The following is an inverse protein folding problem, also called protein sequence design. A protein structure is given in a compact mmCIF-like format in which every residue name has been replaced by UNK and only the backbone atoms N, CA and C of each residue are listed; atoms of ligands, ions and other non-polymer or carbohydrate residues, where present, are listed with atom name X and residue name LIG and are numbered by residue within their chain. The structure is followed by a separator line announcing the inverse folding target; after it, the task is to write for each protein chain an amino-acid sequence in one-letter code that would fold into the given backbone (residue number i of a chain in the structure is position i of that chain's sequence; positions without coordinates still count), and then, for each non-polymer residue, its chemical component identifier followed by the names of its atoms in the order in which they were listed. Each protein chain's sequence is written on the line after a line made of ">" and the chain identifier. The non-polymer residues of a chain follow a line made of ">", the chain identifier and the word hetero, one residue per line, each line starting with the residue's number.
data_IF_389292247975
#
_entry.id   IF_389292247975
#
_cell.length_a   1.000
_cell.length_b   1.000
_cell.length_c   1.000
_cell.angle_alpha   90.00
_cell.angle_beta   90.00
_cell.angle_gamma   90.00
#
_symmetry.space_group_name_H-M   'P 1'
#
loop_
_entity.id
_entity.type
_entity.pdbx_description
1 polymer ?
#
# COMPACT_ATOMS: atom_id res chain seq x y z
N UNK A 1 17.39 5.58 25.20
CA UNK A 1 18.54 6.44 24.81
C UNK A 1 18.01 7.20 23.69
N UNK A 2 17.25 8.05 22.93
CA UNK A 2 16.89 8.50 21.86
C UNK A 2 18.05 9.32 21.29
N UNK A 3 18.89 9.00 21.03
CA UNK A 3 20.56 9.60 20.09
C UNK A 3 19.29 10.26 19.02
N UNK A 4 20.20 11.93 18.82
CA UNK A 4 19.87 12.57 17.82
C UNK A 4 19.44 12.25 16.57
N UNK A 5 18.46 12.64 16.05
CA UNK A 5 18.00 12.21 14.43
C UNK A 5 19.39 12.06 13.69
N UNK A 6 19.94 11.54 12.87
CA UNK A 6 20.90 10.63 12.30
C UNK A 6 20.81 10.94 10.58
N UNK A 7 19.79 11.73 10.48
CA UNK A 7 19.17 11.56 9.09
C UNK A 7 18.81 12.95 8.65
N UNK A 8 18.62 13.98 8.09
CA UNK A 8 18.18 15.43 7.79
C UNK A 8 17.56 14.79 6.05
N UNK A 9 16.34 15.64 5.85
CA UNK A 9 15.82 15.26 4.15
C UNK A 9 16.43 16.07 3.73
N UNK A 10 17.56 16.37 2.69
CA UNK A 10 17.83 17.18 2.42
C UNK A 10 17.08 17.42 0.76
N UNK A 11 16.29 16.61 0.47
CA UNK A 11 15.98 16.38 -1.22
C UNK A 11 14.60 17.00 -1.12
N UNK A 12 14.10 17.81 0.14
CA UNK A 12 12.15 17.92 -0.20
C UNK A 12 12.02 18.96 -1.34
N UNK A 13 10.90 19.26 -1.66
CA UNK A 13 10.48 20.54 -3.07
C UNK A 13 11.30 21.56 -2.67
N UNK A 14 11.25 22.13 -1.17
CA UNK A 14 11.69 22.93 -0.83
C UNK A 14 13.03 23.18 -0.97
N UNK A 15 13.62 22.49 -0.46
CA UNK A 15 15.21 22.07 -0.51
C UNK A 15 16.01 22.41 -1.83
N UNK A 16 15.07 21.92 -2.87
CA UNK A 16 15.66 21.31 -4.42
C UNK A 16 15.58 22.80 -4.89
N UNK A 17 14.65 23.85 -4.52
CA UNK A 17 14.12 24.96 -4.63
C UNK A 17 15.19 25.61 -3.92
N UNK A 18 15.59 25.49 -2.82
CA UNK A 18 16.58 26.25 -2.17
C UNK A 18 17.73 26.37 -2.74
N UNK A 19 18.27 25.10 -3.23
CA UNK A 19 19.43 24.89 -3.99
C UNK A 19 19.70 25.29 -5.58
N UNK A 20 18.85 26.46 -6.33
CA UNK A 20 18.62 27.41 -7.29
C UNK A 20 18.91 28.70 -6.83
N UNK A 21 19.07 28.84 -5.90
CA UNK A 21 19.41 30.12 -5.11
C UNK A 21 21.01 30.41 -5.50
N UNK A 22 21.47 31.86 -5.67
CA UNK A 22 22.86 31.61 -6.22
C UNK A 22 23.97 31.76 -4.95
N UNK A 23 24.79 31.04 -5.41
CA UNK A 23 25.75 30.68 -4.29
C UNK A 23 26.49 31.97 -4.06
N UNK A 24 26.96 32.39 -2.74
CA UNK A 24 27.92 33.50 -2.28
C UNK A 24 28.96 33.53 -3.47
N UNK A 25 29.38 32.75 -3.93
CA UNK A 25 30.37 33.03 -4.37
C UNK A 25 30.23 32.54 -5.85
N UNK A 26 29.19 32.71 -6.47
CA UNK A 26 28.71 32.73 -7.92
C UNK A 26 29.22 33.71 -9.19
N UNK A 27 29.86 33.33 -9.57
CA UNK A 27 30.93 34.10 -11.02
C UNK A 27 29.23 33.92 -11.82
N UNK A 28 29.19 35.11 -12.76
CA UNK A 28 27.82 35.37 -13.19
C UNK A 28 28.26 35.56 -14.78
N UNK A 29 29.59 35.64 -15.54
CA UNK A 29 30.27 35.73 -16.51
C UNK A 29 29.58 37.15 -17.03
N UNK A 30 29.22 36.94 -18.65
CA UNK A 30 28.47 38.56 -19.23
C UNK A 30 26.87 39.04 -18.57
N UNK A 31 26.35 38.16 -17.49
CA UNK A 31 24.86 38.31 -16.89
C UNK A 31 25.23 39.31 -15.71
N UNK A 32 24.42 40.16 -15.53
CA UNK A 32 24.00 40.67 -14.13
C UNK A 32 23.55 39.50 -13.61
N UNK A 33 23.59 39.63 -12.01
CA UNK A 33 23.45 39.06 -11.18
C UNK A 33 21.23 38.64 -11.08
N UNK A 34 20.74 40.30 -11.21
CA UNK A 34 19.56 39.82 -11.29
C UNK A 34 18.92 39.06 -12.65
N UNK A 35 19.64 39.15 -13.86
CA UNK A 35 19.22 38.09 -15.03
C UNK A 35 19.57 36.83 -14.57
N UNK A 36 20.40 36.28 -13.88
CA UNK A 36 21.10 35.13 -13.29
C UNK A 36 19.61 34.59 -12.69
N UNK A 37 19.32 35.17 -11.16
CA UNK A 37 18.52 34.90 -10.34
C UNK A 37 17.13 35.03 -10.72
N UNK A 38 16.61 36.03 -12.27
CA UNK A 38 15.41 35.34 -12.79
C UNK A 38 15.55 34.36 -13.90
N UNK A 39 16.74 33.89 -13.94
CA UNK A 39 16.90 32.54 -14.95
C UNK A 39 16.70 31.24 -13.69
N UNK A 40 17.22 31.37 -12.64
CA UNK A 40 17.00 30.40 -11.78
C UNK A 40 15.75 30.30 -10.96
N UNK A 41 15.09 31.52 -10.66
CA UNK A 41 13.57 31.94 -10.61
C UNK A 41 13.06 31.19 -11.60
N UNK A 42 12.95 30.96 -12.84
CA UNK A 42 12.33 30.40 -13.98
C UNK A 42 12.47 28.88 -13.40
N UNK A 43 13.51 28.45 -13.44
CA UNK A 43 14.08 27.02 -12.89
C UNK A 43 13.21 26.70 -11.68
N UNK A 44 12.74 27.11 -11.04
CA UNK A 44 12.41 27.36 -9.87
C UNK A 44 11.01 26.37 -9.80
N UNK A 45 10.22 27.39 -10.73
CA UNK A 45 8.84 27.35 -11.25
C UNK A 45 9.18 26.10 -11.79
N UNK A 46 9.32 25.97 -12.98
CA UNK A 46 9.20 24.75 -13.58
C UNK A 46 9.46 23.29 -13.09
N UNK A 47 10.55 23.30 -11.80
CA UNK A 47 10.40 22.21 -11.10
C UNK A 47 9.30 22.13 -10.07
N UNK A 48 8.95 23.06 -9.26
CA UNK A 48 7.50 23.21 -8.81
C UNK A 48 6.62 22.67 -9.45
N UNK A 49 6.40 23.07 -10.77
CA UNK A 49 5.02 23.14 -11.81
C UNK A 49 5.06 21.92 -12.12
N UNK A 50 6.52 21.10 -12.62
CA UNK A 50 6.32 19.29 -12.52
C UNK A 50 5.96 18.76 -11.73
N UNK A 51 6.24 19.17 -10.62
CA UNK A 51 6.29 18.48 -9.10
C UNK A 51 4.91 18.41 -9.04
N UNK A 52 3.98 19.82 -8.79
CA UNK A 52 2.57 19.62 -8.84
C UNK A 52 1.85 19.04 -9.98
N UNK A 53 2.26 19.07 -10.97
CA UNK A 53 1.26 18.24 -12.51
C UNK A 53 1.47 16.64 -11.78
N UNK A 54 2.96 16.10 -11.36
CA UNK A 54 3.03 14.70 -10.91
C UNK A 54 2.49 14.28 -10.03
N UNK A 55 2.40 15.28 -8.66
CA UNK A 55 1.21 14.88 -8.21
C UNK A 55 -0.69 14.51 -8.20
N UNK A 56 -0.82 15.73 -8.99
CA UNK A 56 -2.17 15.50 -9.25
C UNK A 56 -2.12 14.91 -10.82
N UNK A 57 -1.74 14.56 -11.43
CA UNK A 57 -1.71 13.13 -12.33
C UNK A 57 -1.90 11.40 -11.45
N UNK A 58 -0.95 11.47 -10.67
CA UNK A 58 -0.30 10.22 -9.76
C UNK A 58 -2.21 10.55 -9.06
N UNK A 59 -2.86 11.39 -8.55
CA UNK A 59 -3.83 11.35 -7.80
C UNK A 59 -5.37 10.94 -8.64
N UNK A 60 -5.07 11.73 -10.25
CA UNK A 60 -6.92 11.47 -10.83
C UNK A 60 -6.24 10.49 -11.76
N UNK A 61 -4.97 9.88 -12.43
CA UNK A 61 -5.26 8.98 -13.54
C UNK A 61 -4.58 7.56 -12.57
N UNK A 62 -4.27 7.60 -11.35
CA UNK A 62 -3.82 6.06 -10.37
C UNK A 62 -4.76 6.04 -9.50
N UNK A 63 -4.57 7.06 -8.48
CA UNK A 63 -4.81 6.87 -7.06
C UNK A 63 -7.04 6.97 -7.34
N UNK A 64 -7.40 7.65 -8.06
CA UNK A 64 -8.52 7.95 -7.51
C UNK A 64 -9.93 6.77 -8.75
N UNK A 65 -9.36 6.73 -9.66
CA UNK A 65 -9.78 5.79 -10.38
C UNK A 65 -9.77 3.89 -9.92
N UNK A 66 -8.74 3.52 -8.74
CA UNK A 66 -8.63 2.96 -8.20
C UNK A 66 -9.99 2.56 -7.17
N UNK A 67 -10.56 3.50 -6.30
CA UNK A 67 -11.75 3.54 -5.59
C UNK A 67 -12.93 2.72 -6.21
N UNK A 68 -13.31 3.09 -7.41
CA UNK A 68 -14.20 1.68 -7.85
C UNK A 68 -14.09 0.28 -7.68
N UNK A 69 -12.89 -0.11 -8.17
CA UNK A 69 -12.43 -1.19 -8.35
C UNK A 69 -12.78 -1.93 -6.74
N UNK A 70 -11.98 -0.96 -5.91
CA UNK A 70 -12.71 -1.68 -4.12
C UNK A 70 -13.79 -1.63 -3.65
N UNK A 71 -14.80 -0.48 -4.25
CA UNK A 71 -16.01 -0.38 -3.77
C UNK A 71 -17.05 -1.41 -4.48
N UNK A 72 -16.47 -1.88 -5.47
CA UNK A 72 -16.95 -3.01 -6.39
C UNK A 72 -16.79 -4.25 -5.80
N UNK A 73 -15.57 -4.40 -5.18
CA UNK A 73 -14.96 -5.80 -4.36
C UNK A 73 -15.42 -5.58 -2.88
N UNK A 74 -15.56 -4.06 -2.00
CA UNK A 74 -16.41 -4.59 -1.19
C UNK A 74 -17.82 -4.66 -1.29
N UNK A 75 -18.85 -4.15 -2.59
CA UNK A 75 -20.57 -4.62 -2.81
C UNK A 75 -20.51 -5.97 -3.09
N UNK A 76 -19.17 -6.55 -3.23
CA UNK A 76 -19.34 -8.32 -3.97
C UNK A 76 -18.81 -9.24 -2.78
N UNK A 77 -18.20 -8.37 -1.63
CA UNK A 77 -17.51 -9.29 -0.71
C UNK A 77 -18.96 -10.45 -0.26
N UNK A 78 -19.58 -10.42 -0.16
CA UNK A 78 -20.75 -11.68 0.12
C UNK A 78 -20.47 -13.29 -0.55
N UNK A 79 -20.29 -12.62 -2.03
CA UNK A 79 -20.12 -13.76 -2.81
C UNK A 79 -18.70 -14.29 -3.13
N UNK A 80 -18.16 -13.65 -2.07
CA UNK A 80 -16.25 -14.46 -2.34
C UNK A 80 -16.11 -15.01 -1.03
N UNK A 81 -17.42 -15.02 0.34
CA UNK A 81 -16.85 -15.67 1.26
C UNK A 81 -18.10 -15.09 2.48
N UNK A 82 -18.31 -16.29 2.97
CA UNK A 82 -19.69 -16.22 3.59
C UNK A 82 -19.43 -15.60 5.03
N UNK A 83 -18.47 -15.22 5.34
CA UNK A 83 -18.07 -14.26 6.62
C UNK A 83 -17.69 -12.44 6.29
N UNK A 84 -18.03 -12.24 4.90
CA UNK A 84 -17.74 -10.59 4.39
C UNK A 84 -16.64 -10.49 4.67
N UNK A 85 -16.04 -10.70 5.32
CA UNK A 85 -15.15 -10.05 5.88
C UNK A 85 -13.36 -10.35 4.59
N UNK A 86 -13.91 -10.64 3.84
CA UNK A 86 -12.84 -11.32 2.54
C UNK A 86 -13.68 -10.26 0.89
N UNK A 87 -12.56 -9.85 0.53
CA UNK A 87 -12.70 -9.14 -0.60
C UNK A 87 -11.67 -9.94 -1.85
N UNK A 88 -12.37 -9.84 -2.83
CA UNK A 88 -11.68 -9.73 -4.38
C UNK A 88 -11.42 -8.75 -4.40
N UNK A 89 -10.30 -8.39 -5.48
CA UNK A 89 -10.33 -7.08 -6.57
C UNK A 89 -9.84 -7.73 -7.87
N UNK A 90 -9.97 -7.42 -8.58
CA UNK A 90 -10.31 -7.57 -9.99
C UNK A 90 -8.86 -7.40 -10.60
N UNK A 91 -7.84 -6.65 -10.18
CA UNK A 91 -6.95 -6.28 -10.31
C UNK A 91 -5.81 -5.76 -9.35
N UNK A 92 -4.51 -5.85 -9.28
CA UNK A 92 -3.80 -5.32 -8.46
C UNK A 92 -3.88 -3.46 -8.43
N UNK A 93 -4.37 -3.08 -7.25
CA UNK A 93 -4.99 -1.18 -7.25
C UNK A 93 -4.36 -0.89 -5.58
N UNK A 94 -3.95 0.42 -5.94
CA UNK A 94 -3.98 1.30 -4.06
C UNK A 94 -5.65 0.86 -3.41
N UNK A 95 -5.87 0.21 -2.68
CA UNK A 95 -6.99 -0.25 -2.15
C UNK A 95 -6.76 0.51 -0.73
N UNK A 96 -5.38 0.63 0.13
CA UNK A 96 -5.89 0.63 1.41
C UNK A 96 -6.63 2.21 1.81
N UNK A 97 -6.44 3.02 1.41
CA UNK A 97 -7.11 4.67 1.59
C UNK A 97 -8.35 4.15 0.89
N UNK A 98 -8.83 4.00 0.36
CA UNK A 98 -10.53 3.99 -0.28
C UNK A 98 -10.99 2.58 0.17
N UNK A 99 -10.39 1.74 0.97
CA UNK A 99 -11.28 0.73 1.66
C UNK A 99 -11.65 1.05 3.19
N UNK A 100 -10.59 1.80 3.80
CA UNK A 100 -10.68 2.91 5.37
C UNK A 100 -12.08 3.56 4.93
N UNK A 101 -12.12 4.47 3.69
CA UNK A 101 -13.35 5.44 3.67
C UNK A 101 -15.03 4.73 3.32
N UNK A 102 -14.31 3.36 2.47
CA UNK A 102 -15.71 2.76 1.89
C UNK A 102 -16.01 1.59 3.16
N UNK A 103 -15.39 1.66 4.36
CA UNK A 103 -15.91 0.84 5.31
C UNK A 103 -16.67 1.87 6.14
N UNK A 104 -16.47 3.16 6.79
CA UNK A 104 -16.99 3.89 6.83
C UNK A 104 -18.34 4.39 6.42
N UNK A 105 -18.10 4.58 4.83
CA UNK A 105 -19.52 4.82 4.15
C UNK A 105 -20.47 3.59 3.89
N UNK A 106 -19.82 2.23 3.17
CA UNK A 106 -20.89 1.43 3.39
C UNK A 106 -21.31 0.72 4.19
N UNK A 107 -20.20 0.21 5.14
CA UNK A 107 -20.29 -0.95 6.25
C UNK A 107 -21.12 -0.42 7.52
N UNK A 108 -21.00 0.66 7.46
CA UNK A 108 -21.33 1.67 9.16
C UNK A 108 -20.78 0.65 10.10
N UNK A 109 -20.75 0.86 11.25
CA UNK A 109 -20.22 0.45 12.76
C UNK A 109 -20.89 -1.36 12.54
N UNK A 110 -20.87 -1.69 11.63
CA UNK A 110 -20.85 -3.37 11.32
C UNK A 110 -19.88 -3.79 12.25
N UNK A 111 -19.62 -4.54 13.45
CA UNK A 111 -18.50 -5.55 14.16
C UNK A 111 -17.96 -6.15 13.44
N UNK A 112 -18.31 -6.28 12.07
CA UNK A 112 -17.46 -7.29 11.22
C UNK A 112 -15.92 -6.78 10.17
N UNK A 113 -14.95 -5.89 10.50
CA UNK A 113 -14.46 -5.12 9.56
C UNK A 113 -13.96 -6.47 8.93
N UNK A 114 -13.34 -5.61 7.72
CA UNK A 114 -12.82 -6.48 6.40
C UNK A 114 -11.37 -6.86 6.95
N UNK A 115 -10.82 -7.88 7.03
CA UNK A 115 -9.75 -8.52 7.29
C UNK A 115 -8.82 -8.92 6.01
N UNK A 116 -9.08 -9.66 5.13
CA UNK A 116 -8.14 -9.48 3.84
C UNK A 116 -8.44 -9.18 2.37
N UNK A 117 -7.90 -8.83 1.99
CA UNK A 117 -7.67 -8.39 0.74
C UNK A 117 -6.89 -9.80 -0.71
N UNK A 118 -7.85 -10.29 -1.21
CA UNK A 118 -7.25 -10.78 -2.44
C UNK A 118 -7.21 -10.39 -3.39
N UNK A 119 -6.01 -10.25 -4.54
CA UNK A 119 -5.40 -9.85 -5.47
C UNK A 119 -4.74 -10.65 -6.44
N UNK A 120 -4.61 -10.47 -7.61
CA UNK A 120 -3.34 -10.86 -8.93
C UNK A 120 -2.48 -10.59 -8.94
N UNK A 121 -1.18 -10.68 -8.53
CA UNK A 121 0.27 -9.72 -8.78
C UNK A 121 0.22 -10.03 -10.43
N UNK A 122 1.41 -8.67 -11.23
CA UNK A 122 1.65 -8.86 -12.30
C UNK A 122 2.21 -10.13 -13.09
N UNK A 123 2.24 -10.97 -11.79
CA UNK A 123 3.28 -12.60 -12.14
C UNK A 123 2.30 -13.54 -12.21
N UNK A 124 1.07 -13.41 -12.10
CA UNK A 124 0.21 -14.02 -12.38
C UNK A 124 -0.11 -14.66 -11.15
N UNK A 125 0.25 -14.67 -9.77
CA UNK A 125 0.36 -15.50 -8.44
C UNK A 125 -0.59 -14.29 -8.10
N UNK A 126 -1.56 -15.34 -6.88
CA UNK A 126 -2.57 -14.43 -6.19
C UNK A 126 -2.03 -14.06 -4.84
N UNK A 127 -1.98 -12.85 -3.99
CA UNK A 127 -1.83 -12.28 -2.86
C UNK A 127 -2.67 -12.54 -2.00
N UNK A 128 -3.01 -12.66 -0.34
CA UNK A 128 -3.25 -12.71 0.67
C UNK A 128 -2.81 -11.48 1.54
N UNK A 129 -3.58 -10.46 1.75
CA UNK A 129 -3.16 -9.41 1.83
C UNK A 129 -3.97 -8.69 3.44
N UNK A 130 -3.27 -8.74 4.46
CA UNK A 130 -4.20 -8.16 5.66
C UNK A 130 -4.83 -6.77 5.93
N UNK A 131 -5.95 -6.63 6.05
CA UNK A 131 -6.31 -5.07 6.23
C UNK A 131 -5.30 -4.57 7.14
N UNK A 132 -4.21 -3.70 7.35
CA UNK A 132 -3.68 -3.12 8.26
C UNK A 132 -5.18 -2.17 9.51
N UNK A 133 -5.48 -2.46 11.14
CA UNK A 133 -5.52 -2.37 12.14
C UNK A 133 -6.20 -0.30 11.95
N UNK A 134 -4.98 0.36 11.67
CA UNK A 134 -5.46 1.88 11.06
C UNK A 134 -4.49 1.48 9.55
N UNK A 135 -4.92 3.22 8.92
CA UNK A 135 -4.03 3.77 8.15
C UNK A 135 -2.80 3.77 7.91
N UNK A 136 -1.55 3.79 7.29
CA UNK A 136 -0.69 3.27 7.78
C UNK A 136 0.17 2.55 8.73
N UNK A 137 -0.73 1.63 9.47
CA UNK A 137 0.02 0.81 10.71
C UNK A 137 0.54 -0.11 9.84
N UNK A 138 1.57 -0.34 10.75
CA UNK A 138 2.69 -1.83 10.27
C UNK A 138 1.79 -3.43 11.07
N UNK A 139 0.96 -3.21 11.98
CA UNK A 139 -0.11 -3.69 11.98
C UNK A 139 -1.07 -4.36 11.74
N UNK A 140 -1.47 -5.58 11.24
CA UNK A 140 -2.74 -6.34 10.73
C UNK A 140 -3.74 -6.37 11.91
N UNK A 141 -5.07 -6.29 11.53
CA UNK A 141 -6.01 -6.94 12.13
C UNK A 141 -6.03 -8.30 12.17
N UNK A 142 -6.00 -9.32 11.13
CA UNK A 142 -5.72 -10.44 11.55
C UNK A 142 -4.91 -10.93 10.65
N UNK A 143 -3.25 -10.85 11.13
CA UNK A 143 -1.90 -11.16 10.40
C UNK A 143 -2.30 -12.86 10.28
N UNK A 144 -1.46 -13.34 9.21
CA UNK A 144 -1.98 -14.54 9.01
C UNK A 144 -0.90 -15.75 10.30
N UNK A 145 -1.32 -16.72 10.36
CA UNK A 145 -1.04 -17.52 11.52
C UNK A 145 0.13 -17.50 11.69
N UNK A 146 0.77 -17.58 13.19
CA UNK A 146 2.31 -17.67 13.48
C UNK A 146 3.05 -18.83 12.81
N UNK A 147 2.50 -19.71 13.35
CA UNK A 147 2.90 -21.73 12.58
C UNK A 147 3.31 -21.16 10.73
N UNK A 148 3.03 -20.60 10.26
CA UNK A 148 3.08 -20.24 8.54
C UNK A 148 3.91 -19.20 8.46
N UNK A 149 3.97 -17.90 9.49
CA UNK A 149 5.13 -16.98 8.94
C UNK A 149 6.76 -17.30 8.61
N UNK A 150 6.92 -16.57 7.28
CA UNK A 150 8.76 -16.91 6.87
C UNK A 150 8.80 -18.63 6.50
N UNK A 151 7.67 -19.04 6.06
CA UNK A 151 7.74 -20.15 5.63
C UNK A 151 7.40 -20.11 4.01
N UNK A 152 7.91 -21.00 3.34
CA UNK A 152 7.75 -20.94 1.55
C UNK A 152 7.75 -21.87 0.82
N UNK A 153 6.98 -22.08 -0.40
CA UNK A 153 6.98 -23.17 -1.64
C UNK A 153 6.61 -24.45 -0.72
N UNK A 154 7.07 -25.70 -1.05
CA UNK A 154 6.47 -26.84 -0.53
C UNK A 154 6.83 -27.39 0.78
N UNK A 155 6.87 -26.39 1.40
CA UNK A 155 6.96 -26.23 3.04
C UNK A 155 5.83 -25.76 3.72
N UNK A 156 5.46 -24.46 3.13
CA UNK A 156 4.72 -23.67 3.29
C UNK A 156 3.53 -24.37 3.37
N UNK A 157 3.28 -25.14 1.83
CA UNK A 157 2.09 -26.09 1.45
C UNK A 157 1.77 -27.35 2.19
N UNK A 158 3.01 -27.78 2.96
CA UNK A 158 2.94 -29.02 3.58
C UNK A 158 2.70 -28.70 5.03
N UNK A 159 2.76 -27.76 5.54
CA UNK A 159 2.94 -27.11 7.09
C UNK A 159 1.39 -26.56 7.09
N UNK A 160 1.05 -25.82 5.80
CA UNK A 160 -0.56 -25.01 5.90
C UNK A 160 -1.71 -26.52 5.32
N UNK A 161 -1.37 -27.60 4.73
CA UNK A 161 -2.56 -28.44 4.35
C UNK A 161 -2.77 -27.50 3.29
N UNK A 162 -2.34 -26.65 2.18
CA UNK A 162 -2.70 -25.76 0.90
C UNK A 162 -1.73 -26.46 0.10
N UNK A 163 -2.74 -26.55 -1.35
CA UNK A 163 -1.30 -26.62 -2.28
C UNK A 163 -0.72 -25.52 -2.81
N UNK A 164 0.59 -25.18 -3.66
CA UNK A 164 0.84 -24.34 -4.71
C UNK A 164 0.88 -22.96 -3.68
N UNK A 165 1.23 -23.05 -2.26
CA UNK A 165 2.03 -21.84 -1.39
C UNK A 165 3.07 -21.53 -2.11
N UNK A 166 3.08 -19.75 -2.39
CA UNK A 166 4.98 -19.54 -2.31
C UNK A 166 5.50 -18.99 -1.07
N UNK A 167 4.69 -18.04 -0.28
CA UNK A 167 5.10 -17.18 1.09
C UNK A 167 4.26 -17.17 1.76
N UNK A 168 4.69 -16.65 3.23
CA UNK A 168 3.85 -16.15 4.06
C UNK A 168 5.16 -14.91 4.89
N UNK A 169 4.91 -13.89 4.65
CA UNK A 169 6.10 -12.78 5.61
C UNK A 169 6.32 -13.06 6.71
N UNK A 170 6.95 -13.07 7.49
CA UNK A 170 7.71 -12.89 8.68
C UNK A 170 6.55 -12.39 9.84
N UNK A 171 6.18 -11.09 9.60
CA UNK A 171 5.12 -10.49 10.53
C UNK A 171 3.66 -10.96 10.03
N UNK A 172 3.53 -11.83 8.63
CA UNK A 172 2.26 -12.38 8.61
C UNK A 172 1.17 -11.31 8.10
N UNK A 173 1.51 -10.26 7.34
CA UNK A 173 1.17 -9.23 7.22
C UNK A 173 0.55 -9.31 5.48
N UNK A 174 1.16 -9.96 4.62
CA UNK A 174 0.85 -10.77 3.68
C UNK A 174 1.31 -11.95 3.04
N UNK A 175 0.78 -12.88 2.22
CA UNK A 175 0.95 -13.97 1.76
C UNK A 175 0.92 -14.36 0.35
N UNK A 176 1.23 -15.58 -0.23
CA UNK A 176 0.94 -15.88 -1.69
C UNK A 176 0.41 -17.18 -2.06
N UNK A 177 -0.46 -17.60 -2.85
CA UNK A 177 -0.73 -18.68 -3.46
C UNK A 177 -0.40 -18.73 -5.42
N UNK A 178 -0.40 -19.52 -5.97
CA UNK A 178 -0.35 -20.07 -7.81
C UNK A 178 -1.70 -19.25 -7.75
N UNK A 179 -2.78 -19.87 -7.09
CA UNK A 179 -3.81 -19.93 -7.28
C UNK A 179 -5.20 -18.99 -6.72
N UNK A 180 -5.99 -18.86 -7.35
CA UNK A 180 -6.83 -17.89 -6.16
C UNK A 180 -7.92 -18.28 -5.56
N UNK A 181 -7.62 -20.20 -5.26
CA UNK A 181 -8.73 -20.96 -4.64
C UNK A 181 -7.82 -20.98 -3.20
N UNK A 182 -6.36 -21.32 -3.95
CA UNK A 182 -5.78 -21.10 -2.59
C UNK A 182 -5.59 -20.62 -1.98
N UNK A 183 -5.28 -18.92 -2.20
CA UNK A 183 -5.08 -17.70 -1.51
C UNK A 183 -6.21 -17.77 -1.03
N UNK A 184 -7.74 -17.85 -1.78
CA UNK A 184 -8.71 -17.42 -0.34
C UNK A 184 -9.35 -18.80 0.56
N UNK A 185 -8.86 -20.01 0.28
CA UNK A 185 -8.39 -20.97 1.34
C UNK A 185 -7.55 -20.73 2.33
N UNK A 186 -6.10 -19.56 2.23
CA UNK A 186 -5.66 -18.92 3.25
C UNK A 186 -5.95 -18.42 4.10
N UNK A 187 -6.91 -17.63 3.21
CA UNK A 187 -7.47 -15.97 4.03
C UNK A 187 -8.97 -17.00 4.88
N UNK A 188 -9.33 -18.09 4.23
CA UNK A 188 -10.81 -18.69 5.09
C UNK A 188 -10.22 -19.46 6.32
N UNK A 189 -9.21 -20.35 6.17
CA UNK A 189 -8.15 -20.63 7.35
C UNK A 189 -7.78 -20.03 8.44
N UNK A 190 -7.33 -18.60 7.91
CA UNK A 190 -6.66 -18.11 8.90
C UNK A 190 -7.84 -17.09 9.35
N UNK A 191 -8.98 -16.80 9.20
CA UNK A 191 -10.22 -16.50 9.32
C UNK A 191 -10.46 -17.06 10.75
N UNK A 192 -10.67 -18.56 10.56
CA UNK A 192 -11.70 -19.41 11.35
C UNK A 192 -10.37 -19.44 12.61
N UNK A 193 -8.47 -19.64 12.43
CA UNK A 193 -8.31 -19.74 13.78
C UNK A 193 -8.20 -18.47 14.35
N UNK A 194 -8.50 -17.05 14.04
CA UNK A 194 -8.40 -16.15 14.78
C UNK A 194 -9.87 -16.25 15.34
N UNK A 195 -11.01 -16.90 14.82
CA UNK A 195 -12.50 -16.65 15.63
C UNK A 195 -12.38 -17.59 16.85
N UNK A 196 -11.19 -19.14 16.41
CA UNK A 196 -11.18 -19.70 17.71
C UNK A 196 -10.78 -18.90 19.00
N UNK A 197 -9.62 -18.40 18.60
CA UNK A 197 -8.75 -17.57 19.68
C UNK A 197 -9.43 -16.54 20.59
N UNK A 198 -10.60 -16.35 20.14
CA UNK A 198 -11.80 -14.72 20.71
C UNK A 198 -12.27 -15.73 21.28
N UNK A 199 -12.63 -16.94 21.65
CA UNK A 199 -13.39 -17.41 22.17
C UNK A 199 -13.51 -17.77 23.66
#
# INVERSE_FOLDING_TARGET
>A
MTGDKNYDVTTSLSARVGSLNPQWNQEYGDMSKGEFTCLQFKHAVDMTLNEFINCVSRLLLHWLPAREYVERAVKNRESVHESKRIIKLEKSVPWTAHLFELEAEILQENKEKLAYVLYQRDSGDWSVQCVPEELGSFTSRLPLPIPYRGLRDDELSKAWGIPDCIFVHASGFIGGNKTYEGALEMASKSLQLHNVNTK
#
